data_IF_180994673438
#
_entry.id   IF_180994673438
#
_cell.length_a   1.000
_cell.length_b   1.000
_cell.length_c   1.000
_cell.angle_alpha   90.00
_cell.angle_beta   90.00
_cell.angle_gamma   90.00
#
_symmetry.space_group_name_H-M   'P 1'
#
loop_
_entity.id
_entity.type
_entity.pdbx_description
1 polymer ?
#
# COMPACT_ATOMS: atom_id res chain seq x y z
N UNK A 1 6.40 -9.68 -17.30
CA UNK A 1 4.73 -9.44 -17.07
C UNK A 1 4.51 -10.67 -16.94
N UNK A 2 4.40 -10.98 -15.30
CA UNK A 2 3.88 -12.19 -14.89
C UNK A 2 3.00 -12.43 -14.64
N UNK A 3 1.72 -12.89 -15.11
CA UNK A 3 0.70 -12.66 -14.36
C UNK A 3 -0.34 -11.83 -15.45
N UNK A 4 -0.15 -11.68 -16.54
CA UNK A 4 -1.64 -10.31 -16.82
C UNK A 4 -2.56 -10.95 -16.87
N UNK A 5 -3.52 -9.72 -16.23
CA UNK A 5 -4.54 -9.32 -15.79
C UNK A 5 -4.89 -9.88 -14.33
N UNK A 6 -3.99 -10.08 -13.65
CA UNK A 6 -4.24 -10.48 -12.24
C UNK A 6 -3.70 -8.97 -11.55
N UNK A 7 -4.80 -8.42 -10.32
CA UNK A 7 -4.12 -7.73 -9.69
C UNK A 7 -2.61 -8.31 -8.92
N UNK A 8 -1.88 -7.37 -8.91
CA UNK A 8 -0.17 -7.51 -8.17
C UNK A 8 -0.30 -5.85 -6.85
N UNK A 9 0.02 -6.38 -5.79
CA UNK A 9 0.45 -5.28 -5.00
C UNK A 9 1.93 -4.91 -5.04
N UNK A 10 2.25 -3.69 -4.74
CA UNK A 10 3.87 -3.63 -4.85
C UNK A 10 3.82 -3.57 -3.48
N UNK A 11 5.20 -3.75 -2.94
CA UNK A 11 5.94 -3.29 -1.84
C UNK A 11 5.83 -1.76 -1.82
N UNK A 12 5.81 -1.19 -0.22
CA UNK A 12 5.98 0.18 0.15
C UNK A 12 7.27 0.88 -0.59
N UNK A 13 6.55 1.71 -1.23
CA UNK A 13 7.67 2.93 -2.37
C UNK A 13 7.66 4.52 -2.18
N UNK A 14 8.62 5.32 -2.01
CA UNK A 14 8.32 6.50 -1.92
C UNK A 14 7.91 6.97 -3.54
N UNK A 15 7.31 8.24 -2.92
CA UNK A 15 6.82 8.78 -4.49
C UNK A 15 6.76 10.02 -4.26
N UNK A 16 8.25 10.70 -5.13
CA UNK A 16 8.75 11.82 -4.99
C UNK A 16 7.00 12.88 -5.40
N UNK A 17 6.75 12.73 -6.35
CA UNK A 17 5.30 14.13 -6.75
C UNK A 17 4.40 14.37 -5.46
N UNK A 18 4.43 13.75 -4.43
CA UNK A 18 3.35 13.84 -2.88
C UNK A 18 3.91 13.24 -2.24
N UNK A 19 5.29 13.57 -2.01
CA UNK A 19 6.13 13.49 -0.87
C UNK A 19 5.82 12.40 0.01
N UNK A 20 5.39 11.09 -0.52
CA UNK A 20 4.29 10.28 0.35
C UNK A 20 5.22 8.84 -0.12
N UNK A 21 5.45 7.94 1.16
CA UNK A 21 5.12 6.36 1.04
C UNK A 21 3.61 6.10 0.43
N UNK A 22 3.58 5.24 -0.31
CA UNK A 22 2.55 4.68 -0.82
C UNK A 22 2.85 3.05 -1.24
N UNK A 23 1.83 1.98 -1.17
CA UNK A 23 1.67 1.09 -1.33
C UNK A 23 0.36 0.97 -2.92
N UNK A 24 0.78 0.56 -3.93
CA UNK A 24 -0.32 0.24 -5.22
C UNK A 24 -0.67 -0.89 -5.46
N UNK A 25 -2.08 -0.94 -6.12
CA UNK A 25 -2.42 -2.35 -6.55
C UNK A 25 -2.71 -1.94 -8.17
N UNK A 26 -2.07 -2.85 -8.86
CA UNK A 26 -2.10 -2.51 -10.13
C UNK A 26 -2.62 -3.68 -11.22
N UNK A 27 -2.98 -3.17 -12.18
CA UNK A 27 -3.76 -4.66 -13.39
C UNK A 27 -3.27 -3.76 -14.11
N UNK A 28 -2.53 -5.02 -15.10
CA UNK A 28 -2.55 -4.67 -16.82
C UNK A 28 -3.82 -5.04 -17.67
N UNK A 29 -3.89 -4.18 -18.39
CA UNK A 29 -5.25 -4.35 -18.98
C UNK A 29 -4.75 -4.69 -20.86
N UNK A 30 -5.29 -5.56 -21.92
CA UNK A 30 -5.03 -5.53 -22.64
C UNK A 30 -6.25 -4.06 -23.77
N UNK A 31 -5.82 -4.03 -24.96
CA UNK A 31 -6.52 -3.74 -25.72
C UNK A 31 -8.20 -4.61 -26.99
N UNK A 32 -8.36 -4.16 -27.06
CA UNK A 32 -9.05 -5.36 -28.71
C UNK A 32 -7.66 -5.28 -29.89
N UNK A 33 -6.56 -4.33 -29.94
CA UNK A 33 -5.71 -4.59 -30.85
C UNK A 33 -4.44 -4.89 -30.15
N UNK A 34 -4.66 -4.71 -29.24
CA UNK A 34 -2.93 -4.79 -28.62
C UNK A 34 -3.05 -5.42 -26.89
N UNK A 35 -1.77 -6.52 -26.65
CA UNK A 35 -1.70 -7.46 -26.12
C UNK A 35 -0.79 -6.68 -25.15
N UNK A 36 -0.90 -6.55 -23.30
CA UNK A 36 -0.18 -5.65 -22.84
C UNK A 36 -0.10 -4.28 -23.11
N UNK A 37 -1.35 -3.71 -23.35
CA UNK A 37 -1.55 -2.11 -24.11
C UNK A 37 -1.21 -1.31 -22.59
N UNK A 38 -1.45 -1.88 -21.35
CA UNK A 38 -0.93 -1.00 -20.30
C UNK A 38 -0.79 -1.18 -18.96
N UNK A 39 -0.74 -0.37 -18.19
CA UNK A 39 -1.19 -0.90 -16.57
C UNK A 39 -2.01 0.51 -15.43
N UNK A 40 -2.96 -0.22 -14.96
CA UNK A 40 -3.50 0.83 -14.01
C UNK A 40 -2.95 0.54 -12.88
N UNK A 41 -2.78 1.51 -12.10
CA UNK A 41 -2.35 1.79 -10.64
C UNK A 41 -3.49 2.41 -9.42
N UNK A 42 -4.15 1.85 -8.98
CA UNK A 42 -4.32 2.26 -7.50
C UNK A 42 -3.44 2.63 -6.26
N UNK A 43 -3.31 3.86 -6.15
CA UNK A 43 -2.43 4.06 -4.74
C UNK A 43 -2.91 4.42 -3.87
N UNK A 44 -2.24 3.94 -2.83
CA UNK A 44 -2.76 4.29 -0.97
C UNK A 44 -1.13 4.70 -0.50
N UNK A 45 -1.31 5.72 0.03
CA UNK A 45 -1.00 6.39 1.01
C UNK A 45 -0.58 5.31 2.71
N UNK A 46 0.42 5.37 3.02
CA UNK A 46 1.09 4.86 4.54
C UNK A 46 0.24 5.74 5.55
N UNK A 47 -0.11 7.35 5.07
CA UNK A 47 -0.50 8.23 5.65
C UNK A 47 -2.10 7.76 5.91
N UNK A 48 -3.06 7.19 4.53
CA UNK A 48 -4.09 6.88 4.40
C UNK A 48 -4.17 5.48 5.42
N UNK A 49 -4.07 4.94 5.10
CA UNK A 49 -3.09 3.22 5.63
C UNK A 49 -3.77 3.71 6.77
N UNK A 50 -3.17 4.31 7.90
CA UNK A 50 -2.85 4.78 8.99
C UNK A 50 -3.81 5.21 9.55
N UNK A 51 -4.66 6.39 8.81
CA UNK A 51 -6.16 7.12 9.11
C UNK A 51 -7.02 5.98 9.61
N UNK A 52 -7.46 4.40 8.42
CA UNK A 52 -7.89 4.20 8.62
C UNK A 52 -8.18 3.05 9.57
N UNK A 53 -6.61 2.29 10.07
CA UNK A 53 -6.41 2.17 11.16
C UNK A 53 -6.33 2.27 12.31
N UNK A 54 -6.15 3.57 12.70
CA UNK A 54 -6.62 4.64 13.44
C UNK A 54 -8.02 3.97 14.26
N UNK A 55 -9.10 4.16 13.51
CA UNK A 55 -10.69 4.30 13.33
C UNK A 55 -10.89 2.43 14.77
N UNK A 56 -9.89 1.68 13.92
CA UNK A 56 -10.24 0.16 14.78
C UNK A 56 -9.79 0.06 15.76
N UNK A 57 -11.00 0.02 17.00
CA UNK A 57 -10.17 -0.17 18.37
C UNK A 57 -10.33 -1.61 18.67
N UNK A 58 -9.54 -2.04 19.41
CA UNK A 58 -9.38 -3.38 19.95
C UNK A 58 -9.46 -3.47 21.70
N UNK A 59 -10.51 -3.36 22.03
CA UNK A 59 -10.57 -2.90 24.05
C UNK A 59 -9.90 -2.24 24.27
N UNK A 60 -9.52 -1.84 25.15
CA UNK A 60 -8.86 -0.68 26.18
C UNK A 60 -7.36 -0.04 25.58
N UNK A 61 -6.59 -1.63 25.35
CA UNK A 61 -5.09 -1.36 25.10
C UNK A 61 -4.66 -2.02 23.45
N UNK A 62 -5.82 -2.38 23.80
CA UNK A 62 -5.16 -3.37 22.08
C UNK A 62 -5.03 -2.08 20.95
N UNK A 63 -4.27 -2.81 20.18
CA UNK A 63 -3.88 -1.75 18.55
C UNK A 63 -3.63 -3.13 17.60
N UNK A 64 -3.32 -2.18 16.21
CA UNK A 64 -3.60 -3.10 15.27
C UNK A 64 -2.07 -2.36 14.29
N UNK A 65 -0.98 -3.68 13.75
CA UNK A 65 -0.16 -3.00 13.43
C UNK A 65 -0.22 -4.04 11.85
N UNK A 66 -0.08 -3.45 10.87
CA UNK A 66 0.15 -3.67 9.32
C UNK A 66 1.65 -3.84 9.47
N UNK A 67 1.87 -4.97 8.67
CA UNK A 67 3.26 -5.49 7.81
C UNK A 67 3.09 -5.89 6.70
N UNK A 68 4.24 -5.65 5.96
CA UNK A 68 3.72 -6.29 4.55
C UNK A 68 4.72 -7.52 4.37
N UNK A 69 4.87 -8.31 3.53
CA UNK A 69 4.85 -9.81 3.30
C UNK A 69 6.48 -9.88 3.35
N UNK A 70 7.45 -8.83 2.90
CA UNK A 70 8.88 -8.13 3.29
C UNK A 70 9.27 -8.37 4.65
N UNK A 71 8.26 -7.98 5.66
CA UNK A 71 8.61 -7.96 7.03
C UNK A 71 8.65 -6.05 7.72
N UNK A 72 8.52 -5.61 6.72
CA UNK A 72 8.17 -4.28 6.78
C UNK A 72 7.04 -4.14 7.60
N UNK A 73 7.09 -2.76 8.35
CA UNK A 73 6.22 -2.72 9.45
C UNK A 73 5.73 -1.31 8.50
N UNK A 74 4.28 -1.17 7.47
CA UNK A 74 3.45 -0.27 7.12
C UNK A 74 3.00 0.65 8.11
N UNK A 75 2.16 0.62 9.14
CA UNK A 75 1.57 0.53 9.92
C UNK A 75 2.02 0.19 11.44
N UNK A 76 2.34 1.14 12.44
CA UNK A 76 2.39 0.53 14.10
C UNK A 76 1.61 1.83 14.82
N UNK A 77 0.76 1.48 15.51
CA UNK A 77 -0.22 2.11 16.58
C UNK A 77 0.26 2.20 17.74
N UNK A 78 1.14 1.37 17.72
CA UNK A 78 2.07 1.49 18.61
C UNK A 78 3.27 2.62 19.96
N UNK A 79 4.12 3.06 17.95
CA UNK A 79 4.80 3.70 17.73
C UNK A 79 4.54 4.74 17.01
N UNK A 80 3.43 5.74 17.33
CA UNK A 80 2.80 6.58 16.34
C UNK A 80 3.69 8.17 16.09
N UNK A 81 5.33 7.90 16.18
CA UNK A 81 5.71 8.75 16.14
C UNK A 81 6.85 8.37 14.70
N UNK A 82 6.79 9.06 13.37
CA UNK A 82 6.84 9.13 12.14
C UNK A 82 8.48 9.57 11.98
N UNK A 83 8.82 10.03 13.01
CA UNK A 83 10.44 10.82 13.10
C UNK A 83 12.02 9.56 13.05
N UNK A 84 11.46 8.12 13.09
CA UNK A 84 13.05 7.39 14.05
C UNK A 84 12.54 5.92 13.16
N UNK A 85 12.23 5.84 11.58
CA UNK A 85 12.54 5.24 10.44
C UNK A 85 13.34 6.25 9.25
#
# INVERSE_FOLDING_TARGET
>A
MSNPGEIKRTQAYYWEPDDATIVSNVLSFNTSTTQNAGVVAIDVSLKTLTDIVKEIKLGETGYIMMIEDSGNVLVDLHQVDWTLC
#
